data_IF_362685014118
#
_entry.id   IF_362685014118
#
_cell.length_a   1.000
_cell.length_b   1.000
_cell.length_c   1.000
_cell.angle_alpha   90.00
_cell.angle_beta   90.00
_cell.angle_gamma   90.00
#
_symmetry.space_group_name_H-M   'P 1'
#
loop_
_entity.id
_entity.type
_entity.pdbx_description
1 polymer ?
#
# COMPACT_ATOMS: atom_id res chain seq x y z
N UNK A 1 -3.83 -21.75 -18.74
CA UNK A 1 -3.18 -20.41 -19.47
C UNK A 1 -3.85 -19.64 -19.71
N UNK A 2 -5.40 -19.24 -20.36
CA UNK A 2 -5.97 -18.17 -20.03
C UNK A 2 -6.33 -17.45 -18.77
N UNK A 3 -6.32 -18.25 -17.33
CA UNK A 3 -6.43 -17.53 -16.32
C UNK A 3 -5.16 -17.04 -15.61
N UNK A 4 -3.97 -17.46 -16.13
CA UNK A 4 -2.89 -17.21 -15.65
C UNK A 4 -2.41 -15.81 -16.51
N UNK A 5 -3.42 -15.60 -17.35
CA UNK A 5 -3.19 -14.61 -18.21
C UNK A 5 -3.94 -13.26 -17.55
N UNK A 6 -5.02 -13.93 -17.33
CA UNK A 6 -6.01 -12.66 -16.52
C UNK A 6 -5.44 -11.90 -14.75
N UNK A 7 -5.07 -13.50 -14.41
CA UNK A 7 -4.23 -12.81 -13.45
C UNK A 7 -2.79 -12.05 -13.34
N UNK A 8 -2.19 -12.27 -14.04
CA UNK A 8 -1.36 -11.35 -15.14
C UNK A 8 -1.41 -9.94 -15.59
N UNK A 9 -2.71 -9.74 -16.02
CA UNK A 9 -3.46 -8.31 -16.32
C UNK A 9 -3.66 -7.72 -15.15
N UNK A 10 -4.51 -8.09 -14.14
CA UNK A 10 -4.45 -7.85 -12.99
C UNK A 10 -3.39 -7.39 -12.10
N UNK A 11 -2.78 -7.95 -12.07
CA UNK A 11 -0.90 -7.60 -11.54
C UNK A 11 -0.20 -6.46 -12.23
N UNK A 12 -0.37 -6.45 -13.71
CA UNK A 12 -0.21 -5.72 -14.27
C UNK A 12 -0.06 -4.18 -14.09
N UNK A 13 -2.05 -4.42 -13.45
CA UNK A 13 -2.25 -2.69 -13.93
C UNK A 13 -2.33 -2.69 -12.09
N UNK A 14 -1.91 -3.11 -11.41
CA UNK A 14 -1.93 -3.01 -10.14
C UNK A 14 -0.36 -1.93 -9.85
N UNK A 15 0.77 -2.57 -10.68
CA UNK A 15 1.55 -2.35 -10.39
C UNK A 15 2.30 -1.19 -11.48
N UNK A 16 1.33 -1.05 -12.42
CA UNK A 16 1.18 0.26 -13.25
C UNK A 16 0.75 1.67 -12.56
N UNK A 17 -0.40 1.53 -11.69
CA UNK A 17 -0.96 2.59 -11.03
C UNK A 17 -0.08 2.90 -10.54
N UNK A 18 0.92 1.78 -9.40
CA UNK A 18 1.37 2.36 -8.19
C UNK A 18 3.05 2.99 -8.88
N UNK A 19 3.22 2.45 -10.42
CA UNK A 19 4.43 3.06 -11.17
C UNK A 19 4.16 4.37 -12.01
N UNK A 20 3.16 4.80 -11.86
CA UNK A 20 2.38 6.29 -12.34
C UNK A 20 2.57 7.04 -11.47
N UNK A 21 1.86 6.76 -9.53
CA UNK A 21 2.05 7.24 -8.56
C UNK A 21 3.38 7.60 -8.19
N UNK A 22 4.45 6.82 -8.21
CA UNK A 22 6.06 7.00 -7.96
C UNK A 22 6.66 7.96 -9.12
N UNK A 23 5.77 7.64 -10.54
CA UNK A 23 6.50 9.03 -11.71
C UNK A 23 6.26 10.22 -11.33
N UNK A 24 4.96 10.17 -10.58
CA UNK A 24 4.05 11.50 -10.50
C UNK A 24 5.06 12.46 -9.31
N UNK A 25 5.61 11.66 -8.60
CA UNK A 25 5.79 12.08 -7.31
C UNK A 25 7.58 12.37 -7.48
N UNK A 26 8.22 11.70 -8.76
CA UNK A 26 9.77 12.01 -8.75
C UNK A 26 9.40 13.08 -9.88
N UNK A 27 8.41 13.36 -10.58
CA UNK A 27 7.72 14.55 -11.47
C UNK A 27 8.18 15.19 -10.56
N UNK A 28 7.49 15.74 -9.25
CA UNK A 28 7.39 16.90 -8.63
C UNK A 28 8.44 17.08 -7.39
N UNK A 29 8.70 16.08 -7.10
CA UNK A 29 10.23 16.59 -5.91
C UNK A 29 11.57 16.54 -6.76
N UNK A 30 11.64 15.85 -7.58
CA UNK A 30 13.02 15.05 -8.26
C UNK A 30 13.88 14.21 -7.68
N UNK A 31 13.40 13.55 -6.44
CA UNK A 31 13.60 12.91 -5.65
C UNK A 31 13.27 11.36 -6.17
N UNK A 32 14.04 10.30 -6.43
CA UNK A 32 13.46 8.96 -5.82
C UNK A 32 13.66 8.55 -4.93
N UNK A 33 12.33 7.94 -4.67
CA UNK A 33 11.75 7.58 -3.07
C UNK A 33 11.75 6.25 -3.23
N UNK A 34 12.38 5.48 -2.59
CA UNK A 34 12.46 3.94 -2.38
C UNK A 34 11.41 3.78 -1.52
N UNK A 35 11.26 4.39 -0.69
CA UNK A 35 10.03 3.76 0.51
C UNK A 35 8.60 4.45 0.17
N UNK A 36 8.74 4.50 -1.23
CA UNK A 36 7.10 4.60 -1.88
C UNK A 36 6.61 3.14 -1.78
N UNK A 37 7.09 2.13 -1.89
CA UNK A 37 6.13 0.61 -1.96
C UNK A 37 5.70 0.57 -0.56
N UNK A 38 6.50 0.86 0.29
CA UNK A 38 6.83 0.69 2.30
C UNK A 38 5.70 1.32 2.55
N UNK A 39 5.69 2.99 2.21
CA UNK A 39 4.44 3.25 2.35
C UNK A 39 2.82 2.74 1.67
N UNK A 40 2.93 2.16 0.37
CA UNK A 40 1.64 1.67 0.16
C UNK A 40 1.16 0.46 0.86
N UNK A 41 2.38 -0.40 1.32
CA UNK A 41 2.12 -1.46 2.29
C UNK A 41 1.67 -1.27 3.66
N UNK A 42 2.28 -0.18 4.07
CA UNK A 42 1.32 0.83 5.08
C UNK A 42 0.01 1.27 5.06
N UNK A 43 -0.33 1.33 4.14
CA UNK A 43 -1.88 1.82 3.75
C UNK A 43 -2.41 0.76 3.72
N UNK A 44 -2.38 -0.56 3.01
CA UNK A 44 -2.52 -1.73 3.06
C UNK A 44 -3.16 -2.39 4.85
N UNK A 45 -1.61 -2.06 5.36
CA UNK A 45 -1.75 -2.71 6.77
C UNK A 45 -3.05 -2.05 7.48
N UNK A 46 -3.00 -0.51 7.42
CA UNK A 46 -3.92 0.38 8.18
C UNK A 46 -5.44 -0.29 7.83
N UNK A 47 -5.57 -0.15 6.31
CA UNK A 47 -6.71 -0.73 6.04
C UNK A 47 -7.32 -1.94 6.73
N UNK A 48 -6.35 -2.71 6.58
CA UNK A 48 -6.51 -4.58 7.75
C UNK A 48 -6.82 -4.29 9.30
N UNK A 49 -6.54 -3.16 9.13
CA UNK A 49 -6.51 -2.93 10.99
C UNK A 49 -7.84 -2.65 11.12
N UNK A 50 -8.43 -1.44 10.60
CA UNK A 50 -9.39 -1.35 10.81
C UNK A 50 -10.93 -2.05 10.21
N UNK A 51 -10.57 -2.73 8.97
CA UNK A 51 -11.47 -3.61 8.67
C UNK A 51 -12.00 -4.81 8.99
N UNK A 52 -11.04 -5.49 9.84
CA UNK A 52 -11.48 -6.54 10.35
C UNK A 52 -10.46 -7.48 11.65
N UNK A 53 -10.97 -8.26 11.74
CA UNK A 53 -10.62 -9.23 12.58
C UNK A 53 -9.11 -9.77 12.37
N UNK A 54 -8.13 -8.95 12.90
CA UNK A 54 -6.76 -9.53 13.27
C UNK A 54 -6.67 -10.80 14.06
N UNK A 55 -6.14 -11.73 13.30
CA UNK A 55 -5.73 -12.82 13.93
C UNK A 55 -5.24 -12.54 14.92
N UNK A 56 -5.37 -12.63 16.41
CA UNK A 56 -5.19 -12.22 17.49
C UNK A 56 -3.61 -12.53 18.18
N UNK A 57 -2.40 -12.50 16.98
CA UNK A 57 -1.31 -12.95 17.13
C UNK A 57 0.04 -11.56 16.63
N UNK A 58 -0.80 -10.34 16.82
CA UNK A 58 -0.26 -9.01 16.34
C UNK A 58 0.04 -8.66 17.92
N UNK A 59 1.19 -8.44 18.24
CA UNK A 59 2.16 -8.25 19.80
C UNK A 59 1.43 -6.91 20.52
N UNK A 60 0.50 -5.88 19.75
CA UNK A 60 0.41 -4.75 19.83
C UNK A 60 -1.32 -4.71 19.93
N UNK A 61 -1.98 -5.18 19.38
CA UNK A 61 -3.18 -4.87 18.61
C UNK A 61 -4.21 -5.93 19.08
N UNK A 62 -3.60 -6.93 20.11
CA UNK A 62 -4.50 -7.94 20.97
C UNK A 62 -5.45 -6.58 22.12
N UNK A 63 -4.88 -5.40 22.51
CA UNK A 63 -5.29 -4.13 23.11
C UNK A 63 -6.65 -3.79 22.06
N UNK A 64 -6.23 -3.55 20.83
CA UNK A 64 -7.46 -2.73 20.52
C UNK A 64 -8.06 -3.98 19.35
N UNK A 65 -9.13 -3.99 19.36
CA UNK A 65 -10.27 -5.15 19.11
C UNK A 65 -10.76 -3.92 17.81
N UNK A 66 -10.29 -4.67 16.33
CA UNK A 66 -10.74 -3.78 15.11
C UNK A 66 -11.96 -3.56 15.18
N UNK A 67 -11.87 -2.12 14.61
CA UNK A 67 -13.42 -1.77 14.61
C UNK A 67 -14.41 -1.82 13.47
N UNK A 68 -14.20 -3.21 13.00
CA UNK A 68 -15.35 -3.89 12.08
C UNK A 68 -15.58 -3.27 11.29
N UNK A 69 -15.40 -1.81 10.85
CA UNK A 69 -15.38 -0.93 9.83
C UNK A 69 -15.57 -1.78 8.58
N UNK A 70 -16.32 -1.29 7.61
CA UNK A 70 -16.54 -1.69 5.92
C UNK A 70 -15.51 -1.31 5.27
N UNK A 71 -15.05 -2.14 4.52
CA UNK A 71 -14.13 -2.23 3.42
C UNK A 71 -13.21 -0.54 3.12
N UNK A 72 -14.56 -0.01 2.71
CA UNK A 72 -14.09 1.20 1.88
C UNK A 72 -14.37 2.44 2.74
N UNK A 73 -14.64 2.62 4.35
CA UNK A 73 -14.25 2.93 4.72
C UNK A 73 -13.07 3.15 5.73
N UNK A 74 -12.89 2.10 5.83
CA UNK A 74 -11.17 1.73 6.22
C UNK A 74 -10.57 1.76 5.49
N UNK A 75 -10.41 1.97 4.26
CA UNK A 75 -9.65 2.63 3.18
C UNK A 75 -9.54 3.53 3.09
N UNK A 76 -10.54 4.44 2.76
CA UNK A 76 -10.46 6.08 3.03
C UNK A 76 -9.86 6.64 4.43
N UNK A 77 -10.02 6.17 5.06
CA UNK A 77 -9.49 6.19 6.83
C UNK A 77 -7.60 5.88 6.15
N UNK A 78 -6.95 4.88 5.53
CA UNK A 78 -5.88 4.45 5.69
C UNK A 78 -5.16 5.59 4.60
N UNK A 79 -6.27 6.25 3.56
CA UNK A 79 -5.61 6.99 2.57
C UNK A 79 -5.03 8.31 3.05
N UNK A 80 -6.37 8.73 4.66
CA UNK A 80 -5.90 10.29 4.98
C UNK A 80 -4.56 10.08 5.41
N UNK A 81 -4.28 8.54 6.81
CA UNK A 81 -3.66 8.85 7.79
C UNK A 81 -1.87 8.61 6.76
N UNK A 82 -1.82 7.92 5.58
CA UNK A 82 -0.26 7.99 4.60
C UNK A 82 -0.41 9.30 4.14
N UNK A 83 -1.52 9.77 3.81
CA UNK A 83 -1.28 11.56 3.75
C UNK A 83 -0.72 12.33 4.47
N UNK A 84 -1.49 12.06 5.42
CA UNK A 84 -0.42 12.86 7.04
C UNK A 84 1.09 12.46 7.14
N UNK A 85 0.55 10.80 7.35
CA UNK A 85 2.56 10.49 7.17
C UNK A 85 3.10 10.63 6.26
N UNK A 86 2.47 10.65 4.98
CA UNK A 86 3.78 11.42 3.75
C UNK A 86 3.62 13.11 3.83
N UNK A 87 2.83 13.72 4.13
CA UNK A 87 3.29 15.42 4.56
C UNK A 87 3.84 15.54 5.59
N UNK A 88 3.94 14.46 7.35
CA UNK A 88 5.05 14.45 8.32
C UNK A 88 6.64 14.37 7.46
N UNK A 89 6.48 12.83 6.50
CA UNK A 89 8.10 13.02 6.04
C UNK A 89 8.71 13.61 4.84
N UNK A 90 7.74 14.07 4.02
CA UNK A 90 7.57 16.14 3.53
C UNK A 90 8.74 16.85 4.79
N UNK A 91 7.64 16.99 5.67
CA UNK A 91 8.25 18.63 6.59
C UNK A 91 9.62 18.04 7.26
N UNK A 92 9.52 16.81 8.35
CA UNK A 92 10.83 16.51 8.82
C UNK A 92 11.94 16.00 8.24
N UNK A 93 11.74 15.21 7.33
CA UNK A 93 12.98 15.05 6.57
C UNK A 93 13.26 15.06 5.06
N UNK A 94 12.58 15.45 4.09
CA UNK A 94 12.89 15.97 2.70
C UNK A 94 12.85 17.24 2.99
N UNK A 95 11.90 17.95 3.39
CA UNK A 95 12.36 19.17 3.08
C UNK A 95 13.66 19.87 4.54
N UNK A 96 14.27 19.63 5.13
CA UNK A 96 15.77 19.93 5.78
C UNK A 96 16.75 19.27 4.82
N UNK A 97 16.79 18.45 4.50
CA UNK A 97 17.58 17.83 3.34
C UNK A 97 17.66 18.20 1.87
N UNK A 98 16.92 18.83 1.77
CA UNK A 98 16.55 19.54 0.14
C UNK A 98 17.23 21.45 0.51
N UNK A 99 16.72 21.64 1.63
CA UNK A 99 17.56 23.09 2.46
C UNK A 99 18.86 22.77 2.63
N UNK A 100 19.53 21.93 3.20
CA UNK A 100 20.48 21.65 3.39
C UNK A 100 21.56 21.05 1.97
N UNK A 101 20.83 21.36 0.92
CA UNK A 101 21.29 20.80 -0.47
C UNK A 101 22.27 19.45 -0.51
N UNK A 102 21.79 18.46 0.10
CA UNK A 102 22.43 17.23 0.35
C UNK A 102 22.25 16.53 -1.28
N UNK A 103 23.53 16.17 -1.52
CA UNK A 103 23.46 15.97 -3.44
C UNK A 103 22.27 14.20 -3.56
N UNK A 104 22.10 14.55 -4.60
CA UNK A 104 20.98 13.38 -4.72
C UNK A 104 21.18 11.73 -4.72
N UNK A 105 22.49 10.79 -4.19
CA UNK A 105 23.14 10.20 -4.04
C UNK A 105 22.90 10.07 -2.25
N UNK A 106 23.13 11.11 -1.36
CA UNK A 106 22.60 10.82 0.24
C UNK A 106 21.31 10.58 0.20
N UNK A 107 20.48 11.50 -0.60
CA UNK A 107 19.15 11.56 -0.29
C UNK A 107 18.22 10.11 -0.69
N UNK A 108 18.79 9.50 -1.98
CA UNK A 108 18.47 8.20 -2.07
C UNK A 108 18.85 7.22 -1.22
N UNK A 109 19.83 7.51 -0.14
CA UNK A 109 20.73 6.42 0.94
C UNK A 109 19.72 6.57 1.65
N UNK A 110 19.48 7.54 2.00
CA UNK A 110 18.02 8.15 3.40
C UNK A 110 16.46 7.44 2.78
N UNK A 111 16.80 7.39 1.81
CA UNK A 111 15.17 7.12 1.25
C UNK A 111 14.88 5.71 1.19
N UNK A 112 16.46 4.56 1.10
CA UNK A 112 16.44 3.29 1.26
C UNK A 112 16.74 2.78 2.83
N UNK A 113 17.18 3.71 3.54
CA UNK A 113 16.82 4.00 5.04
C UNK A 113 15.48 3.76 5.44
N UNK A 114 14.94 4.96 5.08
CA UNK A 114 13.38 4.76 5.78
C UNK A 114 12.27 3.93 5.00
N UNK A 115 12.92 3.41 3.91
CA UNK A 115 12.11 1.97 3.92
C UNK A 115 12.47 0.65 4.53
N UNK A 116 13.84 0.74 4.50
CA UNK A 116 14.22 -0.43 5.84
C UNK A 116 13.24 -0.07 7.05
N UNK A 117 13.20 0.95 7.45
CA UNK A 117 12.78 1.50 8.99
C UNK A 117 11.46 1.29 8.73
N UNK A 118 10.49 1.56 7.74
CA UNK A 118 9.30 1.56 7.58
C UNK A 118 8.70 0.26 8.09
N UNK A 119 9.39 -0.29 6.95
CA UNK A 119 9.46 -2.06 6.99
C UNK A 119 9.49 -2.78 8.42
N UNK A 120 10.23 -2.85 9.23
CA UNK A 120 11.11 -3.21 10.09
C UNK A 120 9.75 -2.46 11.20
N UNK A 121 9.16 -1.16 11.11
CA UNK A 121 7.94 -0.65 12.35
C UNK A 121 7.25 -1.26 11.57
N UNK A 122 6.36 -1.67 10.59
CA UNK A 122 5.29 -1.82 10.49
C UNK A 122 5.08 -4.35 11.21
N UNK A 123 6.27 -4.39 10.58
CA UNK A 123 6.62 -6.11 11.21
C UNK A 123 6.50 -5.98 12.79
N UNK A 124 6.59 -4.94 13.43
CA UNK A 124 6.57 -5.09 14.95
C UNK A 124 5.29 -4.99 15.42
N UNK A 125 4.42 -4.63 14.56
CA UNK A 125 2.59 -4.46 14.85
C UNK A 125 1.95 -5.42 14.13
N UNK A 126 2.65 -5.71 12.52
CA UNK A 126 2.12 -7.18 11.81
C UNK A 126 2.78 -7.82 12.17
N UNK A 127 2.68 -9.47 12.77
CA UNK A 127 2.99 -10.70 12.26
C UNK A 127 3.59 -10.69 10.66
N UNK A 128 4.66 -11.33 10.47
CA UNK A 128 5.38 -11.65 8.89
C UNK A 128 4.62 -12.62 8.75
N UNK A 129 3.00 -12.64 8.63
CA UNK A 129 2.18 -13.78 8.27
C UNK A 129 1.52 -13.05 6.90
N UNK A 130 1.09 -13.88 5.93
CA UNK A 130 0.38 -13.41 5.15
C UNK A 130 -0.61 -13.40 5.60
N UNK A 131 -1.53 -11.81 5.63
CA UNK A 131 -2.85 -11.86 6.07
C UNK A 131 -3.78 -11.58 5.04
N UNK A 132 -5.24 -11.77 4.99
CA UNK A 132 -5.90 -11.74 4.00
C UNK A 132 -7.31 -10.74 4.92
N UNK A 133 -7.48 -10.00 3.47
CA UNK A 133 -8.82 -9.03 4.06
C UNK A 133 -10.24 -10.11 4.19
N UNK A 134 -11.06 -10.00 5.40
CA UNK A 134 -12.29 -10.45 5.62
C UNK A 134 -13.27 -10.12 4.38
N UNK A 135 -13.28 -10.45 3.62
CA UNK A 135 -13.74 -9.97 2.59
C UNK A 135 -14.36 -11.68 2.01
N UNK A 136 -15.78 -11.34 1.83
CA UNK A 136 -16.72 -12.65 1.23
C UNK A 136 -15.89 -13.34 0.31
N UNK A 137 -15.74 -14.81 0.25
CA UNK A 137 -15.03 -15.55 -0.63
C UNK A 137 -16.46 -15.41 -2.15
N UNK A 138 -16.19 -14.40 -2.78
CA UNK A 138 -16.66 -14.49 -4.24
C UNK A 138 -16.37 -15.82 -5.33
N UNK A 139 -17.37 -16.51 -5.80
CA UNK A 139 -17.63 -17.36 -6.72
C UNK A 139 -17.20 -16.63 -7.97
N UNK A 140 -15.71 -17.12 -8.47
CA UNK A 140 -15.32 -17.22 -9.86
C UNK A 140 -16.72 -17.05 -10.66
N UNK A 141 -16.38 -15.78 -11.24
CA UNK A 141 -17.58 -15.94 -12.34
C UNK A 141 -16.72 -15.76 -14.37
N UNK A 142 -17.29 -15.87 -15.20
CA UNK A 142 -16.81 -15.95 -16.20
C UNK A 142 -16.82 -14.58 -17.12
N UNK A 143 -15.71 -13.56 -16.89
CA UNK A 143 -16.06 -12.12 -17.72
C UNK A 143 -15.25 -12.29 -19.07
N UNK A 144 -15.98 -12.80 -20.13
CA UNK A 144 -15.91 -12.25 -21.76
C UNK A 144 -14.85 -13.56 -21.81
N UNK A 145 -13.49 -13.79 -21.37
CA UNK A 145 -12.75 -14.70 -21.65
C UNK A 145 -12.14 -14.86 -20.42
N UNK A 146 -12.17 -14.75 -18.97
CA UNK A 146 -11.13 -15.25 -17.85
C UNK A 146 -11.65 -15.21 -16.51
N UNK A 147 -11.66 -16.46 -16.41
CA UNK A 147 -11.72 -16.75 -15.12
C UNK A 147 -11.86 -15.71 -13.78
N UNK A 148 -12.52 -14.75 -13.18
CA UNK A 148 -12.42 -13.59 -12.30
C UNK A 148 -13.34 -13.82 -11.37
N UNK A 149 -12.54 -13.29 -10.17
CA UNK A 149 -13.77 -12.95 -9.30
C UNK A 149 -14.05 -11.24 -9.16
N UNK A 150 -15.61 -11.50 -9.45
CA UNK A 150 -16.32 -9.91 -9.96
C UNK A 150 -15.33 -8.92 -9.29
N UNK A 151 -14.74 -9.28 -7.65
CA UNK A 151 -14.20 -7.95 -7.61
C UNK A 151 -12.37 -7.24 -7.95
N UNK A 152 -11.98 -8.67 -8.75
CA UNK A 152 -10.61 -8.56 -9.71
C UNK A 152 -11.06 -8.10 -10.77
N UNK A 153 -12.50 -8.39 -11.21
CA UNK A 153 -12.66 -7.59 -12.44
C UNK A 153 -13.39 -6.01 -12.71
N UNK A 154 -13.75 -5.57 -11.29
CA UNK A 154 -13.62 -4.10 -10.73
C UNK A 154 -12.45 -2.94 -10.53
N UNK A 155 -12.04 -3.76 -9.60
CA UNK A 155 -10.17 -3.69 -9.45
C UNK A 155 -9.28 -3.21 -10.77
N UNK A 156 -9.72 -3.92 -12.01
CA UNK A 156 -8.99 -4.05 -13.46
C UNK A 156 -9.81 -2.67 -14.42
N UNK A 157 -11.30 -2.52 -13.86
CA UNK A 157 -11.80 -1.47 -14.41
C UNK A 157 -11.28 -0.07 -13.78
N UNK A 158 -11.20 -0.29 -12.48
CA UNK A 158 -10.61 1.17 -11.44
C UNK A 158 -9.65 1.38 -12.27
N UNK A 159 -8.23 0.69 -12.61
CA UNK A 159 -7.39 0.54 -12.46
C UNK A 159 -6.97 1.06 -14.29
N UNK A 160 -7.77 0.85 -15.34
CA UNK A 160 -7.74 1.33 -16.67
C UNK A 160 -8.00 3.14 -16.50
N UNK A 161 -9.19 3.48 -15.37
CA UNK A 161 -9.52 5.04 -15.72
C UNK A 161 -8.37 5.90 -15.37
#
# INVERSE_FOLDING_TARGET
>A
MIDQLGNGLLLGIIISVASVALSLLYGVTRIVNFAHGEIIALGAIVTLFFSGPIDSRVLFLERFSPLGMSFITSAIIAVILCGVFGGLLELLLFRPLRKAEVGNIAVLVVTIGLSIFIRHLYLLFATGRVQNFPLELERRETYLFFEMTPRNFKVLIAGLI
#
